data_IF_441857205193
#
_entry.id   IF_441857205193
#
_cell.length_a   1.000
_cell.length_b   1.000
_cell.length_c   1.000
_cell.angle_alpha   90.00
_cell.angle_beta   90.00
_cell.angle_gamma   90.00
#
_symmetry.space_group_name_H-M   'P 1'
#
loop_
_entity.id
_entity.type
_entity.pdbx_description
1 polymer ?
#
# COMPACT_ATOMS: atom_id res chain seq x y z
N UNK A 1 0.25 -9.29 -9.66
CA UNK A 1 -0.04 -7.65 -9.01
C UNK A 1 1.27 -7.07 -8.22
N UNK A 2 1.65 -5.88 -9.12
CA UNK A 2 2.53 -4.94 -7.85
C UNK A 2 1.99 -3.66 -7.27
N UNK A 3 3.23 -4.05 -5.78
CA UNK A 3 2.38 -2.85 -4.89
C UNK A 3 3.07 -1.26 -5.16
N UNK A 4 1.97 -0.34 -5.93
CA UNK A 4 1.86 0.84 -6.26
C UNK A 4 3.23 1.95 -6.22
N UNK A 5 3.98 1.55 -4.67
CA UNK A 5 4.51 2.23 -3.94
C UNK A 5 6.20 1.51 -3.98
N UNK A 6 6.51 0.14 -3.47
CA UNK A 6 7.85 -0.26 -3.63
C UNK A 6 8.18 -1.07 -5.09
N UNK A 7 6.33 -1.23 -5.85
CA UNK A 7 7.22 -2.23 -7.28
C UNK A 7 7.28 -3.59 -6.82
N UNK A 8 7.30 -4.62 -5.76
CA UNK A 8 7.43 -5.45 -5.42
C UNK A 8 5.62 -6.14 -5.44
N UNK A 9 5.71 -7.35 -5.20
CA UNK A 9 4.32 -8.38 -4.69
C UNK A 9 3.75 -7.76 -3.87
N UNK A 10 2.79 -7.73 -3.91
CA UNK A 10 1.55 -7.12 -3.06
C UNK A 10 0.93 -8.46 -2.31
N UNK A 11 1.41 -9.38 -2.75
CA UNK A 11 0.56 -11.01 -2.24
C UNK A 11 -0.71 -10.42 -1.61
N UNK A 12 -1.56 -9.72 -2.32
CA UNK A 12 -2.45 -9.69 -1.99
C UNK A 12 -3.60 -10.68 -3.61
N UNK A 13 -4.10 -11.40 -2.86
CA UNK A 13 -4.31 -12.44 -4.18
C UNK A 13 -5.78 -11.71 -4.81
N UNK A 14 -6.25 -11.18 -5.62
CA UNK A 14 -7.05 -10.54 -6.10
C UNK A 14 -8.14 -11.35 -6.44
N UNK A 15 -8.11 -12.36 -6.83
CA UNK A 15 -9.23 -13.87 -7.02
C UNK A 15 -9.99 -14.28 -6.08
N UNK A 16 -9.44 -13.74 -4.60
CA UNK A 16 -10.04 -14.09 -3.22
C UNK A 16 -9.89 -13.22 -2.17
N UNK A 17 -10.62 -11.87 -2.50
CA UNK A 17 -10.41 -11.00 -1.58
C UNK A 17 -10.65 -11.49 0.19
N UNK A 18 -11.46 -12.27 0.10
CA UNK A 18 -11.58 -13.05 1.54
C UNK A 18 -9.91 -13.23 2.06
N UNK A 19 -9.52 -14.06 1.08
CA UNK A 19 -8.25 -14.62 2.04
C UNK A 19 -6.99 -13.64 1.64
N UNK A 20 -7.34 -12.17 1.26
CA UNK A 20 -6.14 -11.41 1.20
C UNK A 20 -5.63 -10.96 2.99
N UNK A 21 -4.60 -10.91 3.35
CA UNK A 21 -4.22 -10.32 4.59
C UNK A 21 -4.53 -9.41 5.05
N UNK A 22 -5.09 -8.02 3.96
CA UNK A 22 -5.81 -6.81 3.84
C UNK A 22 -7.21 -7.00 4.89
N UNK A 23 -7.99 -8.04 5.06
CA UNK A 23 -9.30 -8.02 5.71
C UNK A 23 -8.81 -8.18 6.65
N UNK A 24 -7.47 -8.04 7.48
CA UNK A 24 -7.14 -8.68 9.04
C UNK A 24 -6.34 -7.45 9.29
N UNK A 25 -5.91 -6.40 8.78
CA UNK A 25 -5.30 -5.39 9.36
C UNK A 25 -6.02 -3.79 8.65
N UNK A 26 -5.61 -3.20 9.82
CA UNK A 26 -6.41 -1.75 9.63
C UNK A 26 -5.67 -0.76 8.18
N UNK A 27 -6.12 -0.61 7.45
CA UNK A 27 -5.22 -0.29 6.08
C UNK A 27 -5.50 1.60 6.47
N UNK A 28 -4.97 2.55 6.56
CA UNK A 28 -5.31 3.95 6.22
C UNK A 28 -5.27 4.47 5.57
N UNK A 29 -6.39 5.08 5.29
CA UNK A 29 -7.39 5.63 4.48
C UNK A 29 -6.42 7.03 3.41
N UNK A 30 -5.62 7.81 4.87
CA UNK A 30 -3.92 8.14 3.97
C UNK A 30 -3.44 7.47 3.10
N UNK A 31 -3.14 6.47 3.17
CA UNK A 31 -2.59 5.67 2.61
C UNK A 31 -3.04 5.11 1.37
N UNK A 32 -3.76 4.75 1.59
CA UNK A 32 -5.28 4.75 0.13
C UNK A 32 -5.24 5.97 -0.52
N UNK A 33 -4.99 7.10 -0.73
CA UNK A 33 -5.57 8.41 -1.07
C UNK A 33 -4.15 8.56 -1.45
N UNK A 34 -2.80 8.01 -1.03
CA UNK A 34 -1.67 8.02 -1.43
C UNK A 34 -1.59 7.18 -2.81
N UNK A 35 -1.93 6.12 -2.44
CA UNK A 35 -2.15 5.21 -3.30
C UNK A 35 -2.71 5.54 -4.95
N UNK A 36 -3.54 6.11 -4.71
CA UNK A 36 -4.45 6.63 -5.97
C UNK A 36 -3.71 7.70 -6.97
N UNK A 37 -2.09 8.72 -6.52
CA UNK A 37 -1.38 8.66 -7.40
C UNK A 37 -0.63 8.54 -8.49
N UNK A 38 -0.54 7.01 -8.04
CA UNK A 38 -0.04 6.38 -9.47
C UNK A 38 -1.04 5.40 -10.33
N UNK A 39 -2.45 6.32 -10.49
CA UNK A 39 -3.21 5.65 -11.83
C UNK A 39 -3.67 4.63 -11.49
N UNK A 40 -2.65 3.37 -11.45
CA UNK A 40 -2.79 1.87 -11.39
C UNK A 40 -3.52 1.50 -9.97
N UNK A 41 -4.97 0.60 -10.44
CA UNK A 41 -6.14 0.42 -9.18
C UNK A 41 -4.75 -1.07 -8.98
N UNK A 42 -4.33 -0.86 -8.01
CA UNK A 42 -3.09 -2.31 -7.42
C UNK A 42 -3.47 -2.07 -5.51
N UNK A 43 -3.56 -3.64 -5.51
CA UNK A 43 -3.59 -3.47 -3.81
C UNK A 43 -2.08 -3.09 -3.38
N UNK A 44 -2.24 -2.36 -2.27
CA UNK A 44 -0.56 -1.69 -1.40
C UNK A 44 -0.21 -3.25 -0.68
N UNK A 45 1.01 -3.33 -0.60
CA UNK A 45 1.26 -4.63 0.32
C UNK A 45 1.39 -4.88 1.50
N UNK A 46 1.64 -5.09 2.77
CA UNK A 46 1.30 -5.52 3.87
C UNK A 46 2.68 -4.64 4.05
N UNK A 47 4.20 -4.90 3.84
CA UNK A 47 5.23 -4.35 4.27
C UNK A 47 5.34 -2.52 4.00
N UNK A 48 4.26 -2.18 2.91
CA UNK A 48 4.38 -0.59 2.82
C UNK A 48 3.28 -0.13 3.89
N UNK A 49 2.17 -0.89 4.16
CA UNK A 49 1.29 -0.66 5.31
C UNK A 49 1.92 -0.08 6.25
N UNK A 50 3.08 -1.57 6.89
CA UNK A 50 3.74 -1.66 8.10
C UNK A 50 5.04 -0.50 8.32
N UNK A 51 5.09 -0.05 7.33
CA UNK A 51 6.38 1.15 6.93
C UNK A 51 5.62 2.31 7.17
N UNK A 52 4.42 3.00 6.73
CA UNK A 52 3.26 4.17 6.76
C UNK A 52 3.30 3.79 8.10
N UNK A 53 2.63 2.96 9.31
CA UNK A 53 2.44 2.91 10.62
C UNK A 53 3.14 3.16 11.15
N UNK A 54 4.47 2.54 10.59
CA UNK A 54 5.51 2.82 11.46
C UNK A 54 6.00 4.48 11.66
N UNK A 55 6.08 4.54 10.29
CA UNK A 55 6.64 6.37 10.05
C UNK A 55 6.61 6.47 8.90
N UNK A 56 4.97 7.79 9.04
CA UNK A 56 4.14 8.55 8.14
C UNK A 56 5.15 9.06 7.16
N UNK A 57 5.99 10.19 7.63
CA UNK A 57 6.86 10.87 7.17
C UNK A 57 8.01 10.94 6.26
N UNK A 58 8.80 9.49 6.68
CA UNK A 58 9.70 8.99 6.34
C UNK A 58 9.26 8.31 5.21
N UNK A 59 8.09 7.35 5.58
CA UNK A 59 7.01 6.86 4.16
C UNK A 59 7.22 7.63 2.82
N UNK A 60 6.13 9.10 3.36
CA UNK A 60 6.62 9.93 2.16
C UNK A 60 7.42 10.54 1.55
N UNK A 61 8.47 10.57 2.58
CA UNK A 61 9.39 11.00 2.28
C UNK A 61 10.28 10.03 0.82
N UNK A 62 10.26 8.53 1.12
CA UNK A 62 10.84 7.70 0.24
C UNK A 62 9.62 7.10 -0.79
N UNK A 63 8.51 7.20 -0.80
CA UNK A 63 7.48 7.12 -2.02
C UNK A 63 6.60 7.69 -2.69
N UNK A 64 6.21 9.07 -1.96
CA UNK A 64 5.64 10.00 -2.44
C UNK A 64 7.04 11.03 -3.43
N UNK A 65 7.07 11.27 -4.27
CA UNK A 65 7.89 12.73 -4.86
C UNK A 65 7.45 13.68 -5.29
N UNK A 66 6.63 14.28 -4.63
CA UNK A 66 6.26 15.78 -4.06
C UNK A 66 5.76 15.86 -3.19
N UNK A 67 5.75 15.76 -1.79
CA UNK A 67 5.71 16.23 -0.70
C UNK A 67 6.43 16.48 -0.02
#
# INVERSE_FOLDING_TARGET
MFCPFCKKHNNCNSLNINSCWCKNKNIPKELISLSSFFKEKSCICESCVDLFLKDKELFKKKFIPSL
#
